data_IF_577201432513
#
_entry.id   IF_577201432513
#
_cell.length_a   1.000
_cell.length_b   1.000
_cell.length_c   1.000
_cell.angle_alpha   90.00
_cell.angle_beta   90.00
_cell.angle_gamma   90.00
#
_symmetry.space_group_name_H-M   'P 1'
#
loop_
_entity.id
_entity.type
_entity.pdbx_description
1 polymer ?
#
# COMPACT_ATOMS: atom_id res chain seq x y z
N UNK A 1 13.55 1.82 2.94
CA UNK A 1 13.51 0.90 1.51
C UNK A 1 12.79 2.02 0.19
N UNK A 2 13.41 1.14 -1.02
CA UNK A 2 13.12 2.15 -2.21
C UNK A 2 11.66 1.67 -3.15
N UNK A 3 10.61 1.59 -2.75
CA UNK A 3 9.08 1.87 -4.41
C UNK A 3 10.37 1.60 -5.34
N UNK A 4 9.77 0.52 -6.15
CA UNK A 4 10.22 0.50 -7.44
C UNK A 4 9.87 1.35 -8.16
N UNK A 5 10.59 1.57 -9.60
CA UNK A 5 10.09 2.46 -10.48
C UNK A 5 8.79 2.49 -11.57
N UNK A 6 8.37 1.32 -11.34
CA UNK A 6 7.44 1.12 -12.01
C UNK A 6 6.07 1.75 -11.66
N UNK A 7 5.99 2.10 -10.43
CA UNK A 7 4.79 2.49 -9.17
C UNK A 7 4.59 3.98 -10.04
N UNK A 8 5.42 4.62 -10.88
CA UNK A 8 5.44 6.00 -11.05
C UNK A 8 3.93 6.54 -12.16
N UNK A 9 3.28 5.18 -12.31
CA UNK A 9 1.80 6.12 -12.91
C UNK A 9 0.72 5.35 -12.36
N UNK A 10 0.97 5.35 -10.93
CA UNK A 10 -0.61 5.88 -10.05
C UNK A 10 0.35 6.53 -9.18
N UNK A 11 -0.41 7.57 -8.47
CA UNK A 11 -0.84 8.69 -7.93
C UNK A 11 0.39 8.19 -7.08
N UNK A 12 1.85 8.85 -6.95
CA UNK A 12 2.76 8.86 -6.32
C UNK A 12 2.54 8.73 -4.58
N UNK A 13 1.18 9.44 -4.16
CA UNK A 13 0.56 8.97 -2.67
C UNK A 13 0.19 7.21 -2.89
N UNK A 14 -0.54 6.80 -3.72
CA UNK A 14 -0.92 5.22 -3.22
C UNK A 14 -0.09 4.07 -3.49
N UNK A 15 0.90 4.85 -3.74
CA UNK A 15 2.54 3.59 -3.90
C UNK A 15 3.48 4.11 -2.90
N UNK A 16 3.12 4.81 -2.13
CA UNK A 16 4.08 5.24 -0.68
C UNK A 16 3.28 4.81 0.32
N UNK A 17 1.72 5.10 0.24
CA UNK A 17 1.03 4.05 1.67
C UNK A 17 0.90 2.93 0.97
N UNK A 18 1.26 2.22 -0.19
CA UNK A 18 1.20 0.35 0.06
C UNK A 18 3.20 0.55 0.40
N UNK A 19 3.55 1.20 0.54
CA UNK A 19 5.08 0.88 1.23
C UNK A 19 5.00 0.89 2.87
N UNK A 20 4.52 2.01 3.02
CA UNK A 20 4.12 2.39 4.64
C UNK A 20 3.69 0.84 4.81
N UNK A 21 2.70 0.34 4.72
CA UNK A 21 1.70 -0.46 5.03
C UNK A 21 2.43 -1.67 4.66
N UNK A 22 2.87 -2.00 3.83
CA UNK A 22 4.04 -3.54 3.74
C UNK A 22 5.32 -3.33 4.79
N UNK A 23 6.08 -1.66 4.84
CA UNK A 23 6.72 -1.72 5.70
C UNK A 23 6.25 -2.53 7.74
N UNK A 24 5.15 -2.32 7.89
CA UNK A 24 4.25 -2.79 8.87
C UNK A 24 3.82 -3.72 8.94
N UNK A 25 3.14 -4.39 7.76
CA UNK A 25 2.84 -5.48 8.25
C UNK A 25 1.81 -5.86 8.58
N UNK A 26 0.97 -6.97 9.29
CA UNK A 26 0.01 -7.22 9.95
C UNK A 26 -0.18 -6.46 11.32
N UNK A 27 0.16 -5.71 11.62
CA UNK A 27 0.27 -4.44 12.34
C UNK A 27 -0.57 -3.39 12.43
N UNK A 28 -0.51 -3.30 10.75
CA UNK A 28 -1.75 -1.97 9.91
C UNK A 28 -1.06 -0.51 10.61
N UNK A 29 -1.96 0.03 10.59
CA UNK A 29 -1.92 1.57 10.37
C UNK A 29 -3.20 2.38 10.18
N UNK A 30 -3.20 3.06 11.43
CA UNK A 30 -4.59 4.10 11.11
C UNK A 30 -3.96 5.19 9.77
N UNK A 31 -5.47 5.80 9.66
CA UNK A 31 -5.19 6.81 8.46
C UNK A 31 -4.05 8.30 9.12
N UNK A 32 -4.52 8.73 10.42
CA UNK A 32 -3.58 9.63 11.21
C UNK A 32 -2.03 9.25 11.25
N UNK A 33 -1.65 7.93 11.50
CA UNK A 33 -0.35 7.28 11.07
C UNK A 33 0.14 7.57 9.84
N UNK A 34 -0.38 7.10 9.10
CA UNK A 34 -0.32 6.98 7.73
C UNK A 34 0.14 8.84 6.85
N UNK A 35 -0.76 9.44 7.05
CA UNK A 35 -0.86 10.78 7.09
C UNK A 35 0.47 11.41 7.49
N UNK A 36 1.17 11.14 8.89
CA UNK A 36 2.38 11.56 9.59
C UNK A 36 3.76 10.60 8.77
N UNK A 37 3.49 9.59 8.40
CA UNK A 37 4.47 8.90 7.61
C UNK A 37 4.47 9.13 5.63
N UNK A 38 3.55 9.23 5.15
CA UNK A 38 3.20 9.62 3.93
C UNK A 38 3.16 11.21 3.59
N UNK A 39 3.44 12.07 4.68
CA UNK A 39 3.54 13.36 4.37
C UNK A 39 2.40 14.40 3.37
N UNK A 40 1.31 13.92 2.94
CA UNK A 40 0.80 14.46 2.05
C UNK A 40 -0.84 14.97 2.87
N UNK A 41 -1.55 16.01 2.02
CA UNK A 41 -2.73 16.52 2.58
C UNK A 41 -3.67 15.28 2.61
N UNK A 42 -4.45 15.39 3.92
CA UNK A 42 -5.70 14.08 3.88
C UNK A 42 -6.72 13.95 2.99
N UNK A 43 -6.82 14.99 1.82
CA UNK A 43 -7.47 14.77 0.72
C UNK A 43 -7.11 13.79 0.11
N UNK A 44 -5.85 14.09 -0.29
CA UNK A 44 -5.29 13.33 -0.71
C UNK A 44 -5.37 11.56 -0.53
N UNK A 45 -4.56 11.69 0.76
CA UNK A 45 -4.60 10.56 1.64
C UNK A 45 -5.78 9.52 1.36
N UNK A 46 -7.15 10.36 1.26
CA UNK A 46 -8.38 9.67 1.16
C UNK A 46 -8.53 8.90 -0.14
N UNK A 47 -8.21 9.64 -0.92
CA UNK A 47 -8.40 9.31 -2.30
C UNK A 47 -7.50 8.34 -2.50
N UNK A 48 -6.73 8.23 -2.09
CA UNK A 48 -5.37 7.02 -2.43
C UNK A 48 -6.27 5.91 -1.68
N UNK A 49 -6.34 5.97 -0.90
CA UNK A 49 -7.17 4.80 0.18
C UNK A 49 -8.30 4.26 -0.51
N UNK A 50 -9.15 5.53 -0.75
CA UNK A 50 -10.23 4.68 -1.87
C UNK A 50 -10.47 4.08 -2.97
N UNK A 51 -9.02 4.50 -3.87
CA UNK A 51 -8.69 3.53 -4.60
C UNK A 51 -7.91 2.40 -4.13
N UNK A 52 -7.48 2.43 -3.31
CA UNK A 52 -6.06 1.24 -3.07
C UNK A 52 -7.54 0.31 -2.61
N UNK A 53 -8.94 0.82 -1.97
CA UNK A 53 -9.32 -0.26 -1.24
C UNK A 53 -10.85 -0.43 -2.72
N UNK A 54 -10.79 0.08 -3.64
CA UNK A 54 -11.62 -0.47 -4.84
C UNK A 54 -10.80 -1.29 -4.89
N UNK A 55 -9.46 -1.16 -5.57
CA UNK A 55 -8.60 -2.39 -6.26
C UNK A 55 -8.52 -3.64 -5.34
N UNK A 56 -9.09 -3.44 -4.17
CA UNK A 56 -8.89 -4.55 -3.08
C UNK A 56 -7.26 -4.87 -2.60
N UNK A 57 -6.80 -3.87 -2.65
CA UNK A 57 -4.96 -3.84 -2.16
C UNK A 57 -4.71 -3.61 -0.58
N UNK A 58 -5.87 -3.10 -0.13
CA UNK A 58 -5.83 -3.00 1.06
C UNK A 58 -7.15 -3.70 2.35
N UNK A 59 -6.99 -3.76 2.85
CA UNK A 59 -7.97 -4.48 3.90
C UNK A 59 -8.39 -3.18 5.05
N UNK A 60 -9.55 -2.67 5.61
CA UNK A 60 -10.23 -2.28 6.65
C UNK A 60 -10.75 -2.92 7.52
N UNK A 61 -10.21 -2.64 8.85
CA UNK A 61 -10.80 -3.66 10.09
C UNK A 61 -10.92 -2.51 11.77
N UNK A 62 -11.86 -2.95 12.32
CA UNK A 62 -11.74 -2.21 13.70
C UNK A 62 -11.44 -2.89 14.60
N UNK A 63 -9.99 -2.28 15.29
CA UNK A 63 -9.29 -3.35 16.74
C UNK A 63 -9.45 -2.30 17.25
N UNK A 64 -9.57 -2.39 18.82
CA UNK A 64 -9.51 -1.40 19.86
C UNK A 64 -10.16 -0.04 19.75
N UNK A 65 -11.54 0.10 18.87
CA UNK A 65 -12.26 1.02 19.02
C UNK A 65 -11.44 1.89 17.98
N UNK A 66 -10.25 1.50 16.92
CA UNK A 66 -10.05 2.63 15.97
C UNK A 66 -10.07 1.55 14.38
N UNK A 67 -9.60 2.53 13.61
CA UNK A 67 -9.93 1.96 12.03
C UNK A 67 -8.34 1.54 11.74
N UNK A 68 -8.24 0.40 11.26
CA UNK A 68 -6.85 -0.44 11.26
C UNK A 68 -6.88 -0.56 9.87
N UNK A 69 -5.68 -0.31 8.91
CA UNK A 69 -5.58 -0.52 7.33
C UNK A 69 -4.53 -1.13 7.20
N UNK A 70 -4.23 -2.04 6.81
CA UNK A 70 -3.22 -3.15 6.60
C UNK A 70 -3.36 -3.71 4.40
N UNK A 71 -2.12 -4.34 4.38
CA UNK A 71 -2.07 -4.57 2.28
C UNK A 71 -2.82 -5.81 2.72
N UNK A 72 -3.30 -5.78 2.02
CA UNK A 72 -3.76 -7.47 1.52
C UNK A 72 -3.15 -8.63 1.68
N UNK A 73 -3.04 -9.58 1.31
CA UNK A 73 -1.94 -10.70 1.27
C UNK A 73 -2.24 -10.80 0.33
N UNK A 74 -2.13 -10.80 -0.95
CA UNK A 74 -1.49 -10.78 -2.33
C UNK A 74 -0.68 -9.39 -2.66
N UNK A 75 -0.26 -8.30 -1.88
CA UNK A 75 0.38 -7.35 -1.66
C UNK A 75 1.45 -7.52 -1.16
N UNK A 76 1.87 -8.51 0.33
CA UNK A 76 2.62 -8.73 0.89
C UNK A 76 3.06 -10.13 0.10
N UNK A 77 5.16 -9.75 -0.21
CA UNK A 77 5.61 -10.89 -0.56
C UNK A 77 6.03 -12.47 0.01
N UNK A 78 5.78 -13.72 -0.78
CA UNK A 78 5.90 -14.58 -0.22
C UNK A 78 7.85 -14.34 0.49
N UNK A 79 7.85 -14.76 1.72
CA UNK A 79 9.25 -15.09 1.98
C UNK A 79 10.51 -15.26 1.16
N UNK A 80 10.10 -16.92 0.27
CA UNK A 80 10.93 -17.51 -0.95
C UNK A 80 11.33 -16.58 -2.03
N UNK A 81 10.75 -15.35 -2.62
CA UNK A 81 11.31 -14.57 -3.59
C UNK A 81 12.09 -13.20 -3.22
N UNK A 82 12.87 -13.77 -2.57
CA UNK A 82 14.10 -12.60 -2.31
C UNK A 82 15.49 -12.34 -2.57
N UNK A 83 15.83 -13.58 -3.88
CA UNK A 83 16.68 -13.63 -5.02
C UNK A 83 17.28 -12.94 -6.07
N UNK A 84 15.09 -12.54 -6.52
CA UNK A 84 15.41 -11.57 -7.78
C UNK A 84 14.72 -10.59 -8.30
N UNK A 85 15.59 -9.31 -8.32
CA UNK A 85 15.60 -8.10 -8.64
C UNK A 85 14.19 -7.07 -9.43
N UNK A 86 13.14 -8.10 -8.85
CA UNK A 86 11.75 -7.52 -9.77
C UNK A 86 11.07 -7.82 -8.66
N UNK A 87 10.71 -5.94 -8.01
CA UNK A 87 9.64 -5.97 -7.21
C UNK A 87 8.42 -6.47 -7.74
N UNK A 88 7.46 -6.95 -6.97
CA UNK A 88 6.57 -7.97 -7.26
C UNK A 88 4.86 -7.44 -7.36
N UNK A 89 5.38 -5.61 -7.15
CA UNK A 89 4.47 -4.74 -7.41
C UNK A 89 4.36 -4.47 -8.66
N UNK A 90 5.39 -4.89 -9.67
CA UNK A 90 5.87 -4.70 -11.08
C UNK A 90 5.33 -5.79 -11.72
N UNK A 91 4.88 -6.75 -10.66
CA UNK A 91 4.14 -7.80 -11.62
C UNK A 91 2.55 -7.63 -11.52
N UNK A 92 2.00 -7.16 -10.39
CA UNK A 92 0.97 -6.57 -10.11
C UNK A 92 0.22 -5.34 -11.13
N UNK A 93 1.18 -4.54 -11.97
CA UNK A 93 0.82 -3.57 -12.32
C UNK A 93 1.09 -4.26 -13.84
N UNK A 94 1.17 -5.31 -14.46
CA UNK A 94 1.19 -5.76 -15.60
C UNK A 94 -0.18 -6.66 -15.41
N UNK A 95 -0.97 -6.94 -14.57
CA UNK A 95 -2.35 -8.02 -14.65
C UNK A 95 -3.32 -6.60 -14.75
N UNK A 96 -3.36 -5.58 -14.57
CA UNK A 96 -4.43 -4.05 -14.63
C UNK A 96 -3.87 -3.66 -15.57
N UNK A 97 -4.17 -3.36 -16.90
CA UNK A 97 -4.04 -2.18 -17.91
C UNK A 97 -5.20 -1.67 -17.92
N UNK A 98 -5.46 0.12 -16.91
CA UNK A 98 -6.27 0.73 -17.82
C UNK A 98 -5.56 2.11 -18.59
#
# INVERSE_FOLDING_TARGET
MRVKREYRSRDDTEVTVLDALVDRGEEGMTVLELRTRVEVEIDALETALAALKSDRLITTEREDGRLVIRPAEKVVPDEDETDEETSLVDRLRERFPF
#
